data_IF_879096038252
#
_entry.id   IF_879096038252
#
_cell.length_a   1.000
_cell.length_b   1.000
_cell.length_c   1.000
_cell.angle_alpha   90.00
_cell.angle_beta   90.00
_cell.angle_gamma   90.00
#
_symmetry.space_group_name_H-M   'P 1'
#
loop_
_entity.id
_entity.type
_entity.pdbx_description
1 polymer ?
#
# COMPACT_ATOMS: atom_id res chain seq x y z
N UNK A 1 30.57 0.58 13.22
CA UNK A 1 30.01 2.11 12.63
C UNK A 1 30.15 1.84 11.16
N UNK A 2 28.93 1.62 10.84
CA UNK A 2 28.44 0.81 9.19
C UNK A 2 28.44 2.48 8.44
N UNK A 3 29.01 2.27 7.35
CA UNK A 3 28.85 3.61 6.73
C UNK A 3 27.50 3.80 5.96
N UNK A 4 26.48 4.37 6.18
CA UNK A 4 25.32 5.18 5.74
C UNK A 4 26.01 5.99 4.17
N UNK A 5 25.59 4.85 3.26
CA UNK A 5 25.38 5.39 1.70
C UNK A 5 24.84 5.81 1.56
N UNK A 6 24.48 6.93 2.30
CA UNK A 6 23.33 7.48 1.53
C UNK A 6 23.40 9.12 0.16
N UNK A 7 23.50 8.02 -1.02
CA UNK A 7 23.66 9.27 -2.13
C UNK A 7 22.31 10.06 -1.86
N UNK A 8 23.06 11.07 -1.58
CA UNK A 8 22.26 12.41 -1.62
C UNK A 8 21.75 12.84 -3.37
N UNK A 9 20.40 13.31 -2.35
CA UNK A 9 18.79 13.89 -4.17
C UNK A 9 19.79 14.38 -5.03
N UNK A 10 20.75 15.42 -4.39
CA UNK A 10 21.51 16.14 -5.46
C UNK A 10 22.53 15.36 -6.44
N UNK A 11 23.08 14.02 -5.91
CA UNK A 11 24.07 13.49 -6.51
C UNK A 11 23.43 12.53 -7.75
N UNK A 12 22.31 12.36 -7.17
CA UNK A 12 21.17 10.99 -7.89
C UNK A 12 20.91 12.16 -9.03
N UNK A 13 20.39 13.15 -9.01
CA UNK A 13 19.95 14.37 -10.36
C UNK A 13 20.95 14.51 -11.12
N UNK A 14 22.30 14.73 -10.50
CA UNK A 14 23.91 14.83 -11.41
C UNK A 14 23.59 13.79 -12.17
N UNK A 15 23.87 12.42 -11.43
CA UNK A 15 24.06 11.25 -12.06
C UNK A 15 23.13 11.57 -13.47
N UNK A 16 21.84 11.40 -13.22
CA UNK A 16 20.63 11.62 -14.14
C UNK A 16 20.77 12.19 -15.12
N UNK A 17 21.02 13.38 -14.88
CA UNK A 17 22.05 14.73 -16.03
C UNK A 17 22.99 13.86 -16.88
N UNK A 18 23.68 13.19 -16.34
CA UNK A 18 24.87 12.98 -16.89
C UNK A 18 24.81 11.67 -18.06
N UNK A 19 23.66 10.76 -17.81
CA UNK A 19 23.26 9.81 -18.35
C UNK A 19 22.21 10.22 -19.18
N UNK A 20 21.69 11.17 -19.14
CA UNK A 20 20.45 11.98 -20.21
C UNK A 20 21.24 12.69 -21.47
N UNK A 21 22.47 13.14 -21.14
CA UNK A 21 23.43 13.94 -21.64
C UNK A 21 24.66 13.03 -22.44
N UNK A 22 25.04 11.83 -21.98
CA UNK A 22 25.53 10.91 -22.87
C UNK A 22 24.82 10.64 -23.83
N UNK A 23 23.48 10.10 -23.77
CA UNK A 23 22.33 9.48 -24.40
C UNK A 23 22.22 10.52 -25.45
N UNK A 24 22.13 11.97 -25.88
CA UNK A 24 21.68 12.75 -26.58
C UNK A 24 22.47 12.16 -27.72
N UNK A 25 24.05 12.32 -27.69
CA UNK A 25 24.96 12.42 -28.56
C UNK A 25 25.46 11.00 -29.19
N UNK A 26 24.54 9.90 -28.41
CA UNK A 26 25.07 8.65 -28.91
C UNK A 26 24.39 8.08 -30.12
N UNK A 27 24.93 7.00 -30.63
CA UNK A 27 24.05 6.45 -31.61
C UNK A 27 22.75 5.77 -31.14
N UNK A 28 22.15 5.36 -31.86
CA UNK A 28 20.74 4.71 -31.77
C UNK A 28 20.68 3.60 -30.70
N UNK A 29 21.68 2.61 -30.90
CA UNK A 29 22.19 1.37 -30.56
C UNK A 29 22.94 1.65 -28.99
N UNK A 30 23.83 2.91 -28.86
CA UNK A 30 24.41 3.15 -27.48
C UNK A 30 23.72 3.74 -26.40
N UNK A 31 22.67 4.40 -27.19
CA UNK A 31 21.58 4.70 -26.48
C UNK A 31 20.81 3.60 -25.81
N UNK A 32 20.44 3.10 -26.71
CA UNK A 32 19.72 2.07 -25.65
C UNK A 32 20.57 0.94 -24.45
N UNK A 33 21.75 0.95 -24.63
CA UNK A 33 22.55 0.48 -23.76
C UNK A 33 22.62 0.70 -22.65
N UNK A 34 23.23 2.29 -22.63
CA UNK A 34 22.80 3.37 -22.34
C UNK A 34 22.06 3.61 -20.87
N UNK A 35 20.53 3.32 -21.66
CA UNK A 35 19.39 3.37 -21.23
C UNK A 35 18.97 1.94 -20.40
N UNK A 36 19.69 1.24 -21.29
CA UNK A 36 19.31 -0.08 -20.28
C UNK A 36 20.47 -0.52 -19.15
N UNK A 37 21.38 -0.34 -19.10
CA UNK A 37 22.28 -0.10 -18.11
C UNK A 37 22.09 0.71 -16.48
N UNK A 38 21.44 2.20 -16.93
CA UNK A 38 21.39 3.00 -16.00
C UNK A 38 19.56 2.30 -15.22
N UNK A 39 18.89 1.30 -16.24
CA UNK A 39 17.93 0.85 -15.52
C UNK A 39 18.12 -0.33 -14.83
N UNK A 40 19.03 -0.96 -14.94
CA UNK A 40 19.74 -2.20 -14.40
C UNK A 40 20.07 -1.36 -13.04
N UNK A 41 21.54 -0.80 -13.04
CA UNK A 41 21.91 0.10 -12.07
C UNK A 41 20.56 0.70 -10.94
N UNK A 42 19.87 1.09 -11.49
CA UNK A 42 18.32 1.76 -10.53
C UNK A 42 17.56 0.53 -10.18
N UNK A 43 17.55 -0.50 -10.87
CA UNK A 43 16.93 -1.63 -9.90
C UNK A 43 18.01 -2.69 -9.24
N UNK A 44 19.22 -2.80 -9.10
CA UNK A 44 19.86 -3.44 -8.48
C UNK A 44 19.68 -2.42 -6.85
N UNK A 45 20.53 -0.75 -6.97
CA UNK A 45 20.12 -0.28 -6.29
C UNK A 45 19.04 -0.50 -5.54
N UNK A 46 17.53 -0.20 -6.13
CA UNK A 46 16.13 -0.81 -4.96
C UNK A 46 16.26 -2.00 -4.36
N UNK A 47 16.58 -3.03 -5.39
CA UNK A 47 16.82 -4.46 -4.60
C UNK A 47 17.58 -4.13 -3.42
N UNK A 48 18.56 -3.78 -3.40
CA UNK A 48 19.77 -3.93 -2.06
C UNK A 48 19.38 -3.06 -1.41
N UNK A 49 18.41 -2.01 -1.27
CA UNK A 49 17.73 -1.38 0.04
C UNK A 49 17.00 -1.89 0.88
N UNK A 50 17.94 -2.31 2.24
CA UNK A 50 17.01 -2.89 3.16
C UNK A 50 16.05 -2.74 3.54
N UNK A 51 14.66 -3.61 3.51
CA UNK A 51 13.55 -2.99 4.24
C UNK A 51 13.59 -2.74 5.79
N UNK A 52 12.94 -1.29 6.04
CA UNK A 52 12.83 -1.05 7.14
C UNK A 52 12.99 -2.22 8.17
N UNK A 53 13.42 -2.07 8.99
CA UNK A 53 13.42 -3.74 10.31
C UNK A 53 11.80 -3.65 10.71
N UNK A 54 11.18 -3.04 11.19
CA UNK A 54 9.78 -3.05 11.14
C UNK A 54 8.78 -3.87 9.70
N UNK A 55 9.47 -3.88 8.60
CA UNK A 55 8.80 -4.73 7.63
C UNK A 55 9.63 -6.26 7.23
N UNK A 56 10.67 -6.27 8.23
CA UNK A 56 11.50 -7.00 7.83
C UNK A 56 11.20 -8.62 7.58
N UNK A 57 9.68 -8.88 8.87
CA UNK A 57 9.51 -10.25 9.20
C UNK A 57 7.91 -10.49 8.44
N UNK A 58 7.27 -11.43 7.81
CA UNK A 58 5.84 -11.83 7.58
C UNK A 58 5.42 -11.04 8.44
N UNK A 59 4.92 -11.29 9.69
CA UNK A 59 4.24 -11.61 10.42
C UNK A 59 3.87 -9.61 10.98
N UNK A 60 4.64 -9.09 10.87
CA UNK A 60 4.82 -7.54 10.66
C UNK A 60 3.94 -7.00 9.64
N UNK A 61 4.18 -7.58 8.71
CA UNK A 61 3.38 -7.46 6.83
C UNK A 61 2.35 -7.72 7.04
N UNK A 62 2.13 -8.86 7.43
CA UNK A 62 0.40 -9.00 7.64
C UNK A 62 -0.31 -7.96 8.89
N UNK A 63 0.33 -7.69 10.13
CA UNK A 63 -0.44 -6.85 11.02
C UNK A 63 -0.26 -5.26 10.50
N UNK A 64 0.44 -5.32 9.90
CA UNK A 64 -0.13 -3.97 9.04
C UNK A 64 -1.27 -3.52 7.57
N UNK A 65 -1.13 -4.94 7.20
CA UNK A 65 -2.55 -5.49 6.35
C UNK A 65 -3.78 -5.40 7.04
N UNK A 66 -3.83 -6.14 7.93
CA UNK A 66 -4.36 -6.30 8.89
C UNK A 66 -5.14 -4.83 9.82
N UNK A 67 -3.91 -3.48 9.78
CA UNK A 67 -4.49 -2.02 9.85
C UNK A 67 -6.06 -1.61 8.89
N UNK A 68 -5.78 -2.22 7.87
CA UNK A 68 -6.86 -1.71 7.21
C UNK A 68 -7.89 -2.06 7.25
N UNK A 69 -8.30 -3.65 8.55
CA UNK A 69 -9.68 -3.68 8.69
C UNK A 69 -10.35 -2.55 9.86
N UNK A 70 -9.44 -2.35 10.36
CA UNK A 70 -10.29 -1.35 11.48
C UNK A 70 -10.72 -0.59 11.26
N UNK A 71 -10.60 0.39 10.34
CA UNK A 71 -11.54 1.32 10.29
C UNK A 71 -12.94 0.86 10.18
N UNK A 72 -13.32 -0.34 9.08
CA UNK A 72 -14.61 -0.69 8.98
C UNK A 72 -15.25 -1.46 10.36
N UNK A 73 -14.21 -2.12 11.00
CA UNK A 73 -14.60 -2.68 12.47
C UNK A 73 -15.00 -1.25 13.18
N UNK A 74 -14.77 -0.38 13.45
CA UNK A 74 -14.91 0.59 14.26
C UNK A 74 -16.42 1.34 13.88
N UNK A 75 -16.13 1.59 12.59
CA UNK A 75 -17.35 2.61 11.89
C UNK A 75 -18.49 1.13 12.54
N UNK A 76 -18.55 -0.02 11.87
CA UNK A 76 -19.68 -0.83 11.69
C UNK A 76 -20.32 -1.14 13.32
N UNK A 77 -18.79 -0.66 14.28
CA UNK A 77 -19.65 -1.24 16.05
C UNK A 77 -20.12 0.14 16.36
N UNK A 78 -19.54 1.08 15.96
CA UNK A 78 -20.31 2.46 15.94
C UNK A 78 -21.81 2.50 15.92
N UNK A 79 -21.55 2.15 14.58
CA UNK A 79 -23.22 2.25 13.84
C UNK A 79 -24.01 1.56 14.74
N UNK A 80 -23.81 0.77 15.93
CA UNK A 80 -25.44 0.38 16.58
C UNK A 80 -24.77 0.92 17.98
N UNK A 81 -24.06 1.74 18.26
CA UNK A 81 -23.71 2.02 19.45
C UNK A 81 -24.46 3.34 19.49
N UNK A 82 -24.89 4.05 20.70
CA UNK A 82 -26.00 5.40 21.25
C UNK A 82 -24.71 6.41 20.69
N UNK A 83 -25.55 7.30 19.47
CA UNK A 83 -24.24 8.19 19.03
C UNK A 83 -23.89 8.97 19.77
N UNK A 84 -24.59 9.84 21.18
CA UNK A 84 -24.07 10.93 21.79
C UNK A 84 -23.07 10.11 23.00
N UNK A 85 -23.10 8.70 23.13
CA UNK A 85 -21.46 8.05 23.80
C UNK A 85 -20.33 8.05 24.09
N UNK A 86 -19.81 8.27 24.85
CA UNK A 86 -18.11 8.29 24.93
C UNK A 86 -17.53 7.36 24.24
N UNK A 87 -18.29 6.52 24.69
CA UNK A 87 -17.54 5.07 24.00
C UNK A 87 -17.57 5.20 22.56
N UNK A 88 -18.82 5.55 22.04
CA UNK A 88 -18.85 5.61 20.61
C UNK A 88 -18.08 6.11 20.14
N UNK A 89 -17.72 7.77 20.67
CA UNK A 89 -16.70 8.87 20.01
C UNK A 89 -15.47 7.77 20.18
N UNK A 90 -15.06 7.78 21.15
CA UNK A 90 -13.67 6.62 21.26
C UNK A 90 -13.53 5.60 20.56
N UNK A 91 -14.35 4.69 19.89
CA UNK A 91 -14.49 3.61 18.71
C UNK A 91 -14.29 4.53 17.57
N UNK A 92 -14.66 5.61 17.26
CA UNK A 92 -14.69 6.48 15.92
C UNK A 92 -13.43 7.23 16.21
N UNK A 93 -12.62 7.26 17.19
CA UNK A 93 -11.17 8.36 17.33
C UNK A 93 -10.32 6.66 16.89
N UNK A 94 -10.90 5.47 17.17
CA UNK A 94 -9.60 4.65 17.09
C UNK A 94 -9.32 4.26 15.81
N UNK A 95 -10.59 4.72 14.76
CA UNK A 95 -11.15 4.50 13.51
C UNK A 95 -10.17 5.06 12.93
N UNK A 96 -10.65 6.53 12.80
CA UNK A 96 -9.77 7.78 12.65
C UNK A 96 -8.41 7.76 12.91
N UNK A 97 -7.79 7.11 13.45
CA UNK A 97 -6.09 7.37 14.00
C UNK A 97 -5.40 5.78 12.90
N UNK A 98 -6.69 4.41 12.79
CA UNK A 98 -6.05 3.69 12.10
C UNK A 98 -6.18 4.35 10.35
N UNK A 99 -7.04 4.98 10.40
CA UNK A 99 -6.87 5.53 8.79
C UNK A 99 -5.71 6.12 8.48
N UNK A 100 -5.71 7.42 9.57
CA UNK A 100 -4.38 8.14 9.70
C UNK A 100 -2.78 7.44 9.46
N UNK A 101 -2.73 6.82 10.35
CA UNK A 101 -1.55 5.59 10.75
C UNK A 101 -1.48 4.77 9.15
N UNK A 102 -2.45 4.53 9.00
CA UNK A 102 -2.68 3.30 7.45
C UNK A 102 -1.75 4.20 6.33
N UNK A 103 -2.31 5.30 6.10
CA UNK A 103 -2.24 6.30 5.13
C UNK A 103 -0.55 7.09 5.16
N UNK A 104 0.38 6.70 6.63
CA UNK A 104 1.09 7.20 6.78
C UNK A 104 1.98 5.96 6.85
N UNK A 105 1.95 4.79 7.06
CA UNK A 105 2.86 3.57 7.37
C UNK A 105 2.94 2.78 5.65
N UNK A 106 1.17 2.38 5.55
CA UNK A 106 1.12 1.49 4.47
C UNK A 106 1.54 2.61 3.02
N UNK A 107 1.14 3.51 2.98
CA UNK A 107 1.58 4.84 2.04
C UNK A 107 3.39 4.47 1.86
N UNK A 108 3.88 4.93 2.85
CA UNK A 108 5.41 5.59 2.71
C UNK A 108 5.79 3.89 2.71
N UNK A 109 5.75 2.72 2.73
CA UNK A 109 6.00 0.96 2.48
C UNK A 109 5.85 0.74 1.04
N UNK A 110 4.42 1.43 0.96
CA UNK A 110 4.09 0.64 -0.98
C UNK A 110 4.51 1.97 -1.70
N UNK A 111 4.84 3.39 -1.41
CA UNK A 111 5.02 4.36 -2.39
C UNK A 111 6.02 3.67 -2.97
N UNK A 112 7.33 2.63 -2.86
CA UNK A 112 8.32 2.60 -3.61
C UNK A 112 8.10 1.55 -4.80
N UNK A 113 7.10 0.66 -4.46
CA UNK A 113 6.39 0.03 -5.21
C UNK A 113 5.33 0.08 -6.06
N UNK A 114 4.75 0.66 -5.61
CA UNK A 114 3.31 1.49 -6.03
C UNK A 114 3.32 2.75 -7.46
N UNK A 115 4.73 3.54 -7.00
CA UNK A 115 5.09 4.33 -8.15
C UNK A 115 5.81 4.25 -8.99
N UNK A 116 5.99 2.71 -9.13
CA UNK A 116 7.11 2.68 -10.28
C UNK A 116 6.16 2.76 -11.82
N UNK A 117 6.99 3.00 -12.74
CA UNK A 117 6.32 3.71 -14.45
C UNK A 117 6.29 1.52 -14.81
N UNK A 118 5.09 1.22 -15.15
CA UNK A 118 4.98 -0.24 -16.13
C UNK A 118 6.21 -0.38 -16.72
N UNK A 119 6.43 0.41 -17.62
CA UNK A 119 7.81 1.01 -18.31
C UNK A 119 9.20 0.41 -17.73
N UNK A 120 9.40 -0.02 -16.69
CA UNK A 120 10.27 0.12 -15.73
C UNK A 120 10.26 -1.31 -14.60
N UNK A 121 8.89 -2.08 -14.77
CA UNK A 121 8.84 -3.19 -14.29
C UNK A 121 9.08 -4.38 -15.74
N UNK A 122 9.62 -5.54 -14.92
CA UNK A 122 9.49 -6.83 -16.11
C UNK A 122 8.28 -7.17 -15.72
N UNK A 123 8.15 -8.29 -17.39
CA UNK A 123 6.71 -9.21 -16.95
C UNK A 123 6.22 -9.71 -15.92
N UNK A 124 7.44 -10.21 -15.15
CA UNK A 124 6.57 -11.08 -13.76
C UNK A 124 6.47 -9.99 -12.71
N UNK A 125 7.50 -8.89 -12.78
CA UNK A 125 7.01 -7.76 -11.75
C UNK A 125 5.47 -7.51 -11.88
N UNK A 126 4.83 -7.22 -13.39
CA UNK A 126 3.94 -6.34 -13.68
C UNK A 126 2.67 -8.08 -13.25
N UNK A 127 2.87 -8.93 -13.63
CA UNK A 127 2.11 -10.01 -12.71
C UNK A 127 1.76 -10.31 -11.33
N UNK A 128 3.09 -9.96 -10.92
CA UNK A 128 2.75 -9.81 -9.30
C UNK A 128 2.01 -8.98 -8.99
N UNK A 129 2.43 -8.01 -9.31
CA UNK A 129 1.63 -6.46 -8.98
C UNK A 129 0.09 -6.34 -9.65
N UNK A 130 -0.14 -7.15 -10.35
CA UNK A 130 -1.43 -7.41 -10.94
C UNK A 130 -2.42 -8.60 -10.06
N UNK A 131 -1.53 -9.48 -9.95
CA UNK A 131 -2.01 -10.69 -8.61
C UNK A 131 -2.70 -10.10 -7.09
N UNK A 132 -1.71 -8.79 -7.18
CA UNK A 132 -1.93 -8.53 -5.71
C UNK A 132 -2.92 -7.35 -5.60
N UNK A 133 -2.99 -6.69 -6.89
CA UNK A 133 -4.14 -5.52 -7.13
C UNK A 133 -5.71 -6.70 -7.17
N UNK A 134 -6.00 -7.56 -7.92
CA UNK A 134 -6.75 -8.56 -7.74
C UNK A 134 -7.46 -8.89 -6.88
N UNK A 135 -6.19 -9.06 -5.35
CA UNK A 135 -6.30 -9.64 -4.16
C UNK A 135 -7.13 -8.18 -3.52
N UNK A 136 -6.44 -7.23 -3.69
CA UNK A 136 -7.20 -6.36 -3.12
C UNK A 136 -8.64 -5.60 -3.87
N UNK A 137 -8.82 -5.82 -5.22
CA UNK A 137 -10.32 -6.25 -5.72
C UNK A 137 -11.28 -7.01 -5.24
N UNK A 138 -10.70 -8.09 -4.68
CA UNK A 138 -11.30 -9.23 -4.28
C UNK A 138 -11.65 -9.02 -2.26
N UNK A 139 -10.92 -8.31 -2.12
CA UNK A 139 -10.94 -7.79 -0.59
C UNK A 139 -12.11 -6.78 -0.10
N UNK A 140 -12.46 -5.33 -1.38
CA UNK A 140 -13.04 -4.61 -1.74
C UNK A 140 -14.35 -5.12 -1.87
N UNK A 141 -14.61 -6.06 -2.75
CA UNK A 141 -15.84 -6.64 -3.11
C UNK A 141 -16.50 -7.59 -1.57
N UNK A 142 -15.32 -8.37 -1.02
CA UNK A 142 -16.34 -8.47 0.29
C UNK A 142 -16.53 -7.72 1.24
N UNK A 143 -15.35 -6.34 1.49
CA UNK A 143 -16.14 -5.19 2.22
C UNK A 143 -17.20 -4.44 1.93
N UNK A 144 -17.57 -4.37 0.82
CA UNK A 144 -19.02 -3.74 0.12
C UNK A 144 -19.70 -4.81 0.29
N UNK A 145 -19.79 -5.58 0.01
CA UNK A 145 -20.83 -6.88 0.43
C UNK A 145 -21.66 -6.90 1.81
N UNK A 146 -20.40 -6.78 2.48
CA UNK A 146 -20.03 -6.95 3.91
C UNK A 146 -21.43 -6.14 4.94
N UNK A 147 -20.96 -4.54 4.03
CA UNK A 147 -21.70 -3.46 4.23
C UNK A 147 -22.97 -2.88 3.93
N UNK A 148 -22.86 -3.85 2.31
CA UNK A 148 -24.19 -4.21 1.85
C UNK A 148 -25.83 -5.15 2.65
N UNK A 149 -24.97 -6.30 3.59
CA UNK A 149 -25.44 -7.19 3.98
C UNK A 149 -26.06 -6.76 5.55
N UNK A 150 -25.53 -5.96 6.25
CA UNK A 150 -25.26 -4.75 7.39
C UNK A 150 -26.73 -4.08 6.86
N UNK A 151 -26.39 -3.05 6.26
CA UNK A 151 -27.63 -2.45 5.77
C UNK A 151 -28.92 -3.06 5.30
N UNK A 152 -28.94 -4.59 4.96
CA UNK A 152 -30.42 -5.23 4.80
C UNK A 152 -30.74 -5.39 5.89
N UNK A 153 -29.94 -5.81 6.83
CA UNK A 153 -30.02 -6.71 8.01
C UNK A 153 -30.60 -5.37 8.50
N UNK A 154 -30.49 -4.29 8.89
CA UNK A 154 -30.66 -3.24 10.04
C UNK A 154 -32.00 -2.64 9.68
N UNK A 155 -32.18 -2.51 7.53
CA UNK A 155 -33.98 -2.29 7.31
C UNK A 155 -34.77 -3.32 7.58
N UNK A 156 -34.31 -4.74 8.02
CA UNK A 156 -35.23 -6.13 7.80
C UNK A 156 -35.17 -5.78 9.38
N UNK A 157 -35.11 -5.95 10.31
CA UNK A 157 -34.78 -6.56 11.98
C UNK A 157 -34.32 -5.37 12.74
N UNK A 158 -33.68 -4.30 12.64
CA UNK A 158 -32.88 -3.38 14.05
C UNK A 158 -33.24 -2.55 13.91
N UNK A 159 -33.65 -1.64 11.97
CA UNK A 159 -34.36 0.11 12.28
C UNK A 159 -33.75 1.01 12.87
N UNK A 160 -32.46 0.53 14.13
CA UNK A 160 -31.80 1.55 14.50
C UNK A 160 -30.70 2.12 14.53
N UNK A 161 -30.21 2.18 12.93
CA UNK A 161 -28.56 2.31 13.04
C UNK A 161 -28.17 3.68 12.26
N UNK A 162 -27.47 4.37 13.06
CA UNK A 162 -26.91 5.87 12.47
C UNK A 162 -25.93 4.95 11.20
N UNK A 163 -25.97 5.56 10.01
CA UNK A 163 -25.20 4.63 8.61
C UNK A 163 -23.91 5.39 8.85
N UNK A 164 -23.42 6.69 8.98
CA UNK A 164 -22.72 7.43 8.65
C UNK A 164 -21.17 6.43 9.31
N UNK A 165 -20.85 6.57 10.72
CA UNK A 165 -19.86 5.71 11.16
C UNK A 165 -19.54 4.79 9.50
N UNK A 166 -20.27 3.94 9.65
CA UNK A 166 -20.60 2.56 8.69
C UNK A 166 -19.66 2.99 7.58
N UNK A 167 -20.42 3.70 7.28
CA UNK A 167 -19.95 4.52 5.45
C UNK A 167 -18.41 4.80 5.57
N UNK A 168 -18.29 5.82 6.77
CA UNK A 168 -16.97 6.83 7.02
C UNK A 168 -15.43 5.44 6.97
N UNK A 169 -15.79 3.92 8.14
CA UNK A 169 -15.49 3.48 8.31
C UNK A 169 -15.02 2.43 7.00
N UNK A 170 -15.90 2.25 6.35
CA UNK A 170 -16.08 1.51 4.62
C UNK A 170 -14.92 2.06 3.94
N UNK A 171 -15.43 3.38 3.93
CA UNK A 171 -14.26 4.55 2.65
C UNK A 171 -12.73 4.21 3.39
N UNK A 172 -12.54 4.48 4.67
CA UNK A 172 -11.23 3.99 5.44
C UNK A 172 -11.14 3.10 4.82
N UNK A 173 -11.51 2.19 5.06
CA UNK A 173 -10.65 0.83 5.01
C UNK A 173 -10.66 0.58 3.14
N UNK A 174 -11.39 1.11 2.68
CA UNK A 174 -11.29 0.63 1.16
C UNK A 174 -10.00 1.20 0.88
N UNK A 175 -9.84 2.93 0.88
CA UNK A 175 -8.47 3.66 0.51
C UNK A 175 -7.28 2.77 0.75
N UNK A 176 -7.28 1.92 2.43
CA UNK A 176 -6.32 1.44 2.26
C UNK A 176 -5.76 0.31 1.97
N UNK A 177 -7.27 -1.12 1.11
CA UNK A 177 -6.70 -2.08 0.83
C UNK A 177 -5.75 -2.24 -0.07
N UNK A 178 -5.29 -1.55 -1.45
CA UNK A 178 -4.47 -1.67 -2.80
C UNK A 178 -3.11 -1.31 -2.04
N UNK A 179 -2.81 -0.66 -0.90
CA UNK A 179 -1.56 -1.13 0.09
C UNK A 179 -1.46 -1.95 0.90
N UNK A 180 -3.00 -2.44 1.37
CA UNK A 180 -2.46 -3.71 2.44
C UNK A 180 -2.52 -4.94 1.74
N UNK A 181 -2.86 -5.06 0.63
CA UNK A 181 -2.61 -6.26 -0.28
C UNK A 181 -1.35 -6.41 -0.71
N UNK A 182 -0.67 -5.14 -0.88
CA UNK A 182 0.95 -4.99 -1.94
C UNK A 182 1.74 -5.56 -0.39
N UNK A 183 0.98 -5.03 1.21
CA UNK A 183 1.49 -5.38 2.07
C UNK A 183 2.01 -6.66 2.38
N UNK A 184 0.70 -7.40 2.18
CA UNK A 184 0.21 -8.84 2.50
C UNK A 184 1.10 -9.32 1.68
N UNK A 185 1.51 -9.74 0.39
CA UNK A 185 1.74 -10.16 -0.55
C UNK A 185 3.51 -9.90 -1.14
N UNK A 186 4.10 -9.09 -0.24
CA UNK A 186 5.11 -8.55 -0.16
C UNK A 186 5.81 -10.28 0.25
N UNK A 187 7.33 -10.53 -0.20
CA UNK A 187 8.06 -11.91 0.23
C UNK A 187 6.97 -13.40 0.32
N UNK A 188 6.02 -13.66 -0.62
CA UNK A 188 6.62 -15.13 -1.44
C UNK A 188 7.22 -15.29 -2.14
N UNK A 189 7.99 -14.35 -2.95
CA UNK A 189 9.28 -14.79 -3.65
C UNK A 189 11.04 -14.90 -2.98
N UNK A 190 11.02 -15.50 -2.08
CA UNK A 190 11.95 -15.96 -1.21
C UNK A 190 11.87 -17.28 -0.70
N UNK A 191 10.73 -17.85 -0.97
CA UNK A 191 10.72 -19.20 -0.17
C UNK A 191 10.16 -20.41 -1.46
N UNK A 192 11.37 -19.99 -2.40
CA UNK A 192 11.81 -21.04 -4.05
C UNK A 192 13.34 -21.55 -3.07
N UNK A 193 13.65 -22.58 -2.37
CA UNK A 193 15.02 -23.01 -2.42
C UNK A 193 14.63 -24.84 -2.86
#
# INVERSE_FOLDING_TARGET
>A
MTPSAGTSRKSRLQHHRQVLAAAKDATPEERRALLETARRETRDRRLARPLPRWMATRTSRRTLAGLAAIPFACGAASAYLPAESPVTYGVQMVGAIAVLAGLGLLRRATKELSEIPDSDLDERELDDRNQALKGAYVALLILLGTAVVLTIADGLVLSTVDWKPLVFGTFGSAVLLPSAAIAWDYRELDDEG
#
